data_IF_938545343985
#
_entry.id   IF_938545343985
#
_cell.length_a   1.000
_cell.length_b   1.000
_cell.length_c   1.000
_cell.angle_alpha   90.00
_cell.angle_beta   90.00
_cell.angle_gamma   90.00
#
_symmetry.space_group_name_H-M   'P 1'
#
loop_
_entity.id
_entity.type
_entity.pdbx_description
1 polymer ?
#
# COMPACT_ATOMS: atom_id res chain seq x y z
N UNK A 1 -2.05 3.10 6.48
CA UNK A 1 -0.94 3.39 5.53
C UNK A 1 -0.92 4.99 4.76
N UNK A 2 0.07 5.40 4.53
CA UNK A 2 0.27 7.33 4.61
C UNK A 2 -0.40 6.90 2.41
N UNK A 3 0.26 6.38 1.81
CA UNK A 3 -0.06 6.31 0.69
C UNK A 3 -1.34 5.63 0.29
N UNK A 4 -2.33 5.20 0.98
CA UNK A 4 -4.09 5.09 0.97
C UNK A 4 -4.68 6.13 0.79
N UNK A 5 -3.92 6.98 1.68
CA UNK A 5 -4.86 8.23 2.01
C UNK A 5 -4.26 9.74 1.25
N UNK A 6 -3.05 9.51 0.88
CA UNK A 6 -2.40 10.86 0.91
C UNK A 6 -1.66 10.70 -0.67
N UNK A 7 -2.10 11.80 -1.43
CA UNK A 7 -1.38 11.72 -2.59
C UNK A 7 -0.79 12.89 -3.14
N UNK A 8 0.56 13.12 -3.93
CA UNK A 8 0.92 14.54 -4.11
C UNK A 8 0.95 14.27 -5.84
N UNK A 9 0.16 15.68 -6.03
CA UNK A 9 0.20 15.92 -7.71
C UNK A 9 0.49 16.97 -8.47
N UNK A 10 2.13 17.54 -8.66
CA UNK A 10 2.23 18.90 -8.89
C UNK A 10 2.45 19.42 -7.11
N UNK A 11 1.89 20.48 -7.36
CA UNK A 11 1.37 21.54 -6.10
C UNK A 11 0.25 21.20 -5.12
N UNK A 12 -0.50 20.38 -5.50
CA UNK A 12 -2.06 19.52 -5.15
C UNK A 12 -1.70 18.41 -3.69
N UNK A 13 -1.70 18.75 -2.59
CA UNK A 13 -1.85 17.37 -1.49
C UNK A 13 -3.58 17.14 -1.47
N UNK A 14 -3.49 15.78 -2.12
CA UNK A 14 -5.06 15.03 -2.09
C UNK A 14 -5.26 14.08 -0.70
N UNK A 15 -6.16 14.63 -0.22
CA UNK A 15 -6.61 13.59 1.36
C UNK A 15 -7.86 12.59 0.02
N UNK A 16 -7.89 11.13 0.74
CA UNK A 16 -8.77 10.39 0.14
C UNK A 16 -10.04 10.03 0.99
N UNK A 17 -11.01 10.23 0.48
CA UNK A 17 -12.49 9.86 0.89
C UNK A 17 -12.56 8.61 0.79
N UNK A 18 -11.88 7.43 1.97
CA UNK A 18 -11.90 6.28 2.00
C UNK A 18 -13.39 5.83 2.07
N UNK A 19 -13.52 4.59 1.76
CA UNK A 19 -14.65 3.45 2.03
C UNK A 19 -14.81 3.45 3.18
N UNK A 20 -13.57 3.10 3.64
CA UNK A 20 -13.83 2.06 5.00
C UNK A 20 -13.71 2.92 6.24
N UNK A 21 -15.38 2.80 6.90
CA UNK A 21 -15.61 3.72 7.71
C UNK A 21 -14.15 3.70 8.97
N UNK A 22 -13.80 2.72 9.24
CA UNK A 22 -12.67 2.54 10.26
C UNK A 22 -11.27 3.77 10.14
N UNK A 23 -11.32 4.15 9.02
CA UNK A 23 -10.06 4.70 8.29
C UNK A 23 -10.20 6.54 7.81
N UNK A 24 -11.68 6.97 8.62
CA UNK A 24 -11.90 8.17 7.98
C UNK A 24 -11.69 9.75 9.03
N UNK A 25 -11.11 9.02 10.02
CA UNK A 25 -10.15 9.99 11.16
C UNK A 25 -8.25 9.70 10.64
N UNK A 26 -8.21 8.58 9.95
CA UNK A 26 -6.84 8.44 9.98
C UNK A 26 -5.71 9.78 9.64
N UNK A 27 -6.17 10.13 8.98
CA UNK A 27 -5.29 11.44 7.79
C UNK A 27 -5.05 12.51 8.84
N UNK A 28 -6.18 12.82 9.46
CA UNK A 28 -6.84 14.21 10.49
C UNK A 28 -5.40 13.87 11.99
N UNK A 29 -5.90 12.60 12.55
CA UNK A 29 -5.07 11.96 13.80
C UNK A 29 -3.48 12.02 13.18
N UNK A 30 -3.06 11.11 12.22
CA UNK A 30 -2.00 10.79 11.90
C UNK A 30 -0.99 11.81 11.37
N UNK A 31 -1.85 12.91 10.44
CA UNK A 31 -0.99 13.83 9.69
C UNK A 31 -1.34 15.37 9.59
N UNK A 32 -2.69 15.63 10.29
CA UNK A 32 -3.09 17.00 10.53
C UNK A 32 -2.33 18.23 10.41
N UNK A 33 -1.80 18.14 11.31
CA UNK A 33 -0.39 19.05 11.85
C UNK A 33 0.52 19.64 10.53
N UNK A 34 1.04 18.03 9.81
CA UNK A 34 2.15 18.00 8.73
C UNK A 34 0.98 18.91 7.34
N UNK A 35 -0.07 18.77 7.13
CA UNK A 35 -0.83 18.95 6.06
C UNK A 35 -0.95 20.68 6.66
N UNK A 36 -1.75 20.81 7.98
CA UNK A 36 -1.30 22.39 8.12
C UNK A 36 -0.31 23.29 7.91
N UNK A 37 1.05 22.34 8.36
CA UNK A 37 1.92 23.16 8.09
C UNK A 37 2.35 23.34 6.91
N UNK A 38 1.96 22.68 5.60
CA UNK A 38 2.21 22.54 4.32
C UNK A 38 1.20 23.29 3.58
N UNK A 39 0.10 24.07 4.04
CA UNK A 39 -1.00 24.79 3.48
C UNK A 39 -0.40 26.10 3.88
N UNK A 40 0.34 26.59 4.53
CA UNK A 40 1.54 27.60 4.73
C UNK A 40 2.07 28.26 3.57
N UNK A 41 2.28 27.50 2.90
CA UNK A 41 3.02 28.03 1.22
C UNK A 41 1.92 28.33 0.57
N UNK A 42 1.96 29.30 0.34
CA UNK A 42 1.10 29.91 -0.55
C UNK A 42 1.10 28.71 -1.90
N UNK A 43 1.60 28.08 -2.74
CA UNK A 43 1.84 27.35 -3.44
C UNK A 43 1.26 26.24 -3.48
N UNK A 44 1.26 25.87 -2.59
CA UNK A 44 0.48 24.20 -1.90
C UNK A 44 -0.97 24.35 -1.47
N UNK A 45 -1.55 23.49 -2.50
CA UNK A 45 -2.84 23.49 -2.08
C UNK A 45 -2.74 21.94 -1.28
N UNK A 46 -4.17 22.16 -0.60
CA UNK A 46 -4.48 20.99 0.45
C UNK A 46 -5.70 20.99 0.19
N UNK A 47 -6.32 19.42 -0.57
CA UNK A 47 -7.59 18.97 -0.53
C UNK A 47 -7.99 18.33 0.33
N UNK A 48 -8.41 18.13 2.09
CA UNK A 48 -8.80 17.74 2.96
C UNK A 48 -10.25 16.94 2.29
N UNK A 49 -10.07 15.43 2.79
CA UNK A 49 -11.58 14.56 2.42
C UNK A 49 -12.72 15.23 3.11
N UNK A 50 -13.77 14.87 2.54
CA UNK A 50 -15.14 15.12 3.10
C UNK A 50 -15.67 13.97 3.49
N UNK A 51 -16.68 13.67 4.24
CA UNK A 51 -16.99 12.69 4.40
C UNK A 51 -19.14 13.18 5.26
N UNK A 52 -19.41 12.06 4.60
CA UNK A 52 -21.39 12.68 4.48
C UNK A 52 -21.22 12.38 6.26
N UNK A 53 -22.26 13.40 6.43
CA UNK A 53 -22.70 13.39 7.93
C UNK A 53 -24.25 12.65 7.30
N UNK A 54 -24.22 11.58 8.92
CA UNK A 54 -25.39 10.64 9.14
C UNK A 54 -24.86 9.19 8.65
N UNK A 55 -25.73 8.46 7.81
CA UNK A 55 -25.99 7.15 7.65
C UNK A 55 -24.44 7.30 5.92
N UNK A 56 -23.37 6.40 6.66
CA UNK A 56 -23.36 6.16 5.08
C UNK A 56 -23.49 5.41 4.25
N UNK A 57 -24.06 5.33 3.01
CA UNK A 57 -24.72 4.64 1.54
C UNK A 57 -23.73 3.76 0.81
N UNK A 58 -22.46 4.08 1.03
CA UNK A 58 -21.38 3.45 0.28
C UNK A 58 -21.88 1.81 0.07
N UNK A 59 -22.17 1.27 1.31
CA UNK A 59 -21.95 -0.10 1.21
C UNK A 59 -23.72 -0.40 1.68
N UNK A 60 -24.25 0.43 0.81
CA UNK A 60 -25.62 0.09 0.96
C UNK A 60 -25.99 -0.78 -0.47
N UNK A 61 -26.64 -2.01 -0.95
CA UNK A 61 -26.88 -2.84 -1.60
C UNK A 61 -27.73 -1.40 -3.29
N UNK A 62 -27.05 -1.34 -4.19
CA UNK A 62 -27.58 -1.00 -5.40
C UNK A 62 -28.35 -1.84 -5.69
N UNK A 63 -29.84 -1.39 -5.45
CA UNK A 63 -31.28 -1.91 -5.68
C UNK A 63 -31.28 -3.41 -6.27
N UNK A 64 -31.92 -4.25 -6.11
CA UNK A 64 -31.75 -5.97 -6.25
C UNK A 64 -32.19 -5.88 -8.08
N UNK A 65 -30.87 -6.18 -8.13
CA UNK A 65 -29.91 -6.57 -9.61
C UNK A 65 -29.02 -5.17 -10.04
N UNK A 66 -28.42 -4.79 -8.86
CA UNK A 66 -26.73 -4.26 -8.86
C UNK A 66 -25.82 -5.71 -9.49
N UNK A 67 -25.18 -5.44 -10.72
CA UNK A 67 -24.25 -6.12 -11.09
C UNK A 67 -22.98 -5.48 -11.09
N UNK A 68 -22.55 -4.64 -10.01
CA UNK A 68 -21.50 -4.34 -9.06
C UNK A 68 -20.34 -5.26 -9.03
N UNK A 69 -19.64 -5.37 -9.57
CA UNK A 69 -18.23 -6.69 -9.18
C UNK A 69 -17.46 -5.91 -7.99
N UNK A 70 -17.88 -4.76 -7.42
CA UNK A 70 -16.86 -4.04 -6.17
C UNK A 70 -17.93 -3.94 -5.20
N UNK A 71 -17.45 -4.05 -3.68
CA UNK A 71 -17.88 -4.20 -2.89
C UNK A 71 -18.63 -2.71 -2.21
N UNK A 72 -18.68 -1.48 -2.70
CA UNK A 72 -18.72 -0.29 -2.89
C UNK A 72 -20.01 0.25 -3.85
N UNK A 73 -20.57 0.76 -3.96
CA UNK A 73 -21.67 1.29 -4.59
C UNK A 73 -20.72 2.90 -5.01
N UNK A 74 -21.81 3.50 -6.02
CA UNK A 74 -21.78 4.70 -6.54
C UNK A 74 -22.07 5.93 -5.91
N UNK A 75 -22.89 5.64 -4.78
CA UNK A 75 -23.77 6.50 -4.10
C UNK A 75 -22.49 7.94 -3.46
N UNK A 76 -21.61 7.92 -3.09
CA UNK A 76 -21.00 9.28 -2.69
C UNK A 76 -19.29 8.91 -3.45
N UNK A 77 -18.63 10.05 -3.63
CA UNK A 77 -16.72 9.39 -4.13
C UNK A 77 -16.33 9.35 -2.73
N UNK A 78 -15.69 7.59 -3.20
CA UNK A 78 -14.65 7.28 -2.35
C UNK A 78 -13.27 6.82 -3.30
N UNK A 79 -12.55 6.60 -2.92
CA UNK A 79 -10.98 5.58 -3.37
C UNK A 79 -9.90 5.96 -2.23
N UNK A 80 -8.93 4.93 -2.39
CA UNK A 80 -7.75 5.08 -1.89
C UNK A 80 -6.82 5.86 -2.53
N UNK A 81 -6.09 6.56 -2.53
CA UNK A 81 -4.62 6.88 -3.40
C UNK A 81 -3.90 6.06 -3.75
N UNK A 82 -3.85 5.06 -3.20
CA UNK A 82 -2.96 3.32 -3.07
C UNK A 82 -3.40 2.84 -4.85
N UNK A 83 -5.14 2.88 -5.02
CA UNK A 83 -5.47 2.83 -6.06
C UNK A 83 -4.86 3.53 -7.59
N UNK A 84 -4.10 5.00 -7.20
CA UNK A 84 -3.60 5.47 -8.37
C UNK A 84 -1.95 5.55 -8.37
N UNK A 85 -1.24 5.45 -9.44
CA UNK A 85 0.67 5.56 -9.52
C UNK A 85 0.52 6.99 -10.80
N UNK A 86 1.50 7.60 -10.22
CA UNK A 86 1.92 8.67 -11.18
C UNK A 86 2.49 8.02 -12.58
N UNK A 87 2.54 8.66 -13.55
CA UNK A 87 2.86 8.42 -15.16
C UNK A 87 3.24 9.79 -15.66
N UNK A 88 4.12 10.28 -15.20
CA UNK A 88 4.14 12.09 -15.75
C UNK A 88 3.07 12.70 -15.29
N UNK A 89 2.63 13.62 -15.82
CA UNK A 89 0.99 14.19 -15.92
C UNK A 89 -0.50 13.54 -16.02
N UNK A 90 -0.15 12.00 -15.95
CA UNK A 90 -1.39 11.30 -16.06
C UNK A 90 -1.58 10.37 -14.52
N UNK A 91 -2.34 10.11 -13.93
CA UNK A 91 -2.89 9.24 -12.70
C UNK A 91 -3.19 8.00 -13.54
N UNK A 92 -2.45 7.12 -13.39
CA UNK A 92 -2.94 5.75 -13.99
C UNK A 92 -3.12 4.90 -12.77
N UNK A 93 -4.47 4.42 -12.57
CA UNK A 93 -5.39 4.02 -11.78
C UNK A 93 -6.40 2.64 -11.92
N UNK A 94 -7.42 2.20 -11.44
CA UNK A 94 -8.02 1.15 -10.99
C UNK A 94 -9.21 1.39 -10.69
N UNK A 95 -10.48 1.14 -10.98
CA UNK A 95 -11.21 0.67 -10.29
C UNK A 95 -11.59 -0.66 -9.07
N UNK A 96 -11.88 -0.45 -7.91
CA UNK A 96 -11.36 -1.27 -6.72
C UNK A 96 -12.55 -1.59 -5.49
N UNK A 97 -12.55 -2.39 -5.12
CA UNK A 97 -13.04 -2.91 -3.67
C UNK A 97 -13.71 -1.49 -2.51
N UNK A 98 -12.17 -0.25 -3.14
CA UNK A 98 -12.43 1.14 -2.06
C UNK A 98 -12.34 2.14 -3.24
N UNK A 99 -12.46 2.06 -4.67
CA UNK A 99 -12.83 3.45 -5.28
C UNK A 99 -13.66 3.01 -6.56
N UNK A 100 -14.27 4.35 -6.79
CA UNK A 100 -15.67 3.66 -7.54
C UNK A 100 -15.37 5.15 -8.38
N UNK A 101 -16.22 5.19 -9.60
CA UNK A 101 -16.35 6.02 -10.83
C UNK A 101 -16.33 7.51 -9.98
N UNK A 102 -17.57 8.12 -9.05
CA UNK A 102 -17.79 9.25 -8.08
C UNK A 102 -16.28 9.19 -7.86
N UNK A 103 -15.52 8.41 -7.25
CA UNK A 103 -14.38 8.91 -6.32
C UNK A 103 -13.07 9.33 -7.35
N UNK A 104 -13.35 8.69 -8.84
CA UNK A 104 -12.22 9.21 -10.04
C UNK A 104 -12.93 10.65 -10.48
N UNK A 105 -13.96 10.84 -10.59
CA UNK A 105 -14.32 12.36 -11.15
C UNK A 105 -13.91 13.33 -10.13
N UNK A 106 -14.35 12.92 -8.29
CA UNK A 106 -13.77 13.74 -7.81
C UNK A 106 -12.39 14.08 -8.11
N UNK A 107 -11.94 13.13 -7.85
CA UNK A 107 -10.21 13.51 -8.15
C UNK A 107 -10.17 13.88 -8.96
N UNK A 108 -10.47 14.29 -10.32
CA UNK A 108 -10.22 14.56 -11.65
C UNK A 108 -10.31 16.21 -11.49
N UNK A 109 -11.38 16.83 -10.60
CA UNK A 109 -11.91 17.77 -10.04
C UNK A 109 -10.46 18.55 -9.07
N UNK A 110 -9.62 17.85 -9.09
CA UNK A 110 -8.77 18.13 -7.79
C UNK A 110 -7.35 18.10 -8.59
N UNK A 111 -6.92 17.66 -9.96
CA UNK A 111 -5.34 18.08 -10.30
C UNK A 111 -5.25 19.11 -10.84
N UNK A 112 -3.91 19.46 -10.58
CA UNK A 112 -3.50 21.03 -11.21
C UNK A 112 -3.71 20.68 -12.79
N UNK A 113 -3.58 22.12 -13.25
CA UNK A 113 -3.83 21.79 -14.83
C UNK A 113 -2.76 21.22 -15.65
N UNK A 114 -3.43 20.69 -16.83
CA UNK A 114 -2.62 19.60 -17.28
C UNK A 114 -2.26 18.25 -16.63
N UNK A 115 -2.61 17.93 -15.93
CA UNK A 115 -2.71 16.68 -15.14
C UNK A 115 -4.32 15.88 -15.69
N UNK A 116 -4.04 14.79 -16.52
CA UNK A 116 -5.65 14.05 -16.37
C UNK A 116 -5.23 12.43 -15.52
N UNK A 117 -6.63 11.59 -15.41
CA UNK A 117 -6.54 10.14 -14.97
C UNK A 117 -6.72 9.34 -16.08
N UNK A 118 -6.26 8.17 -16.03
CA UNK A 118 -6.05 6.89 -17.32
C UNK A 118 -6.49 5.66 -15.91
N UNK A 119 -8.25 5.15 -15.90
CA UNK A 119 -8.54 4.16 -15.56
C UNK A 119 -7.85 2.61 -16.40
N UNK A 120 -7.47 2.29 -16.16
CA UNK A 120 -7.05 0.49 -16.40
C UNK A 120 -7.68 -0.58 -16.51
N UNK A 121 -7.78 -1.25 -16.96
CA UNK A 121 -8.40 -3.05 -16.71
C UNK A 121 -7.12 -3.55 -16.01
N UNK A 122 -8.16 -3.91 -14.68
CA UNK A 122 -7.27 -4.91 -14.56
C UNK A 122 -7.95 -6.50 -13.96
N UNK A 123 -7.15 -7.22 -14.08
CA UNK A 123 -7.92 -8.56 -14.00
C UNK A 123 -7.97 -9.31 -12.81
N UNK A 124 -8.35 -8.54 -11.45
CA UNK A 124 -8.29 -8.87 -10.16
C UNK A 124 -9.81 -8.68 -9.04
N UNK A 125 -10.37 -9.76 -8.66
CA UNK A 125 -11.26 -9.97 -8.36
C UNK A 125 -11.05 -9.54 -6.56
N UNK A 126 -10.06 -9.37 -6.48
CA UNK A 126 -9.48 -8.69 -4.72
C UNK A 126 -8.81 -7.57 -4.87
N UNK A 127 -9.27 -6.26 -5.74
CA UNK A 127 -8.70 -5.17 -6.16
C UNK A 127 -9.02 -4.34 -5.41
N UNK A 128 -7.43 -4.04 -5.23
CA UNK A 128 -7.66 -3.10 -4.09
C UNK A 128 -5.83 -2.80 -3.67
N UNK A 129 -5.47 -1.10 -4.31
CA UNK A 129 -4.35 -0.40 -4.36
C UNK A 129 -3.67 -1.36 -5.52
N UNK A 130 -3.27 -0.39 -6.63
CA UNK A 130 -2.85 -0.74 -8.09
C UNK A 130 -1.27 -1.06 -7.85
N UNK A 131 -0.80 -0.46 -6.62
CA UNK A 131 0.86 -0.89 -6.17
C UNK A 131 1.89 -2.47 -5.84
N UNK A 132 0.96 -2.85 -5.94
CA UNK A 132 1.19 -4.21 -6.20
C UNK A 132 1.12 -5.19 -7.86
N UNK A 133 0.54 -4.40 -8.63
CA UNK A 133 -0.43 -4.23 -9.70
C UNK A 133 0.62 -4.45 -10.67
N UNK A 134 0.75 -3.06 -10.75
CA UNK A 134 1.86 -2.58 -11.37
C UNK A 134 2.89 -1.50 -10.57
N UNK A 135 3.70 -1.53 -11.15
CA UNK A 135 5.27 -1.05 -10.67
C UNK A 135 5.93 -0.09 -11.55
N UNK A 136 6.10 1.48 -11.48
CA UNK A 136 7.05 2.05 -12.30
C UNK A 136 8.22 2.27 -11.78
N UNK A 137 9.10 1.54 -11.97
CA UNK A 137 10.67 1.68 -11.40
C UNK A 137 11.49 2.88 -11.56
N UNK A 138 11.51 3.57 -13.02
CA UNK A 138 11.90 4.58 -13.45
C UNK A 138 11.16 5.17 -14.72
N UNK A 139 11.35 7.01 -15.08
CA UNK A 139 10.84 6.94 -16.59
C UNK A 139 11.65 6.03 -17.48
N UNK A 140 9.91 5.67 -18.27
CA UNK A 140 9.56 5.15 -19.07
C UNK A 140 10.29 3.47 -18.93
N UNK A 141 9.96 2.29 -17.99
CA UNK A 141 9.98 1.49 -17.16
C UNK A 141 8.65 0.91 -16.12
N UNK A 142 7.76 0.00 -17.08
CA UNK A 142 6.97 -0.30 -16.15
C UNK A 142 7.17 -1.62 -16.26
N UNK A 143 7.07 -2.55 -15.01
CA UNK A 143 6.58 -3.86 -14.71
C UNK A 143 4.88 -3.93 -14.11
N UNK A 144 4.36 -5.03 -14.56
CA UNK A 144 3.49 -5.75 -14.28
C UNK A 144 3.04 -6.46 -13.70
N UNK A 145 2.10 -6.87 -13.18
CA UNK A 145 1.44 -8.36 -12.61
C UNK A 145 1.17 -8.93 -13.56
N UNK A 146 1.97 -10.08 -13.71
CA UNK A 146 2.02 -11.33 -15.11
C UNK A 146 0.52 -12.39 -14.97
N UNK A 147 -0.20 -12.29 -13.68
CA UNK A 147 -1.57 -13.00 -14.04
C UNK A 147 -2.58 -11.98 -14.10
N UNK A 148 -2.61 -10.61 -13.27
CA UNK A 148 -3.87 -9.43 -13.59
C UNK A 148 -3.76 -8.92 -14.67
N UNK A 149 -2.52 -8.74 -15.05
CA UNK A 149 -2.23 -7.66 -16.81
C UNK A 149 -1.40 -8.56 -17.77
N UNK A 150 -1.78 -7.95 -18.80
CA UNK A 150 -1.28 -8.44 -19.89
C UNK A 150 -0.38 -7.02 -20.69
N UNK A 151 1.02 -7.26 -21.16
CA UNK A 151 1.09 -6.49 -22.52
C UNK A 151 0.04 -5.84 -22.79
N UNK A 152 -0.34 -6.28 -24.04
CA UNK A 152 -1.71 -5.78 -25.11
C UNK A 152 -2.34 -5.48 -24.61
N UNK A 153 -3.01 -5.25 -22.99
CA UNK A 153 -3.91 -4.31 -22.23
C UNK A 153 -3.31 -3.14 -22.06
N UNK A 154 -2.05 -3.05 -21.50
CA UNK A 154 -1.09 -2.15 -20.83
C UNK A 154 -1.37 -1.23 -22.25
N UNK A 155 -0.18 -1.50 -23.31
CA UNK A 155 0.54 -0.96 -24.50
C UNK A 155 -0.80 -0.35 -25.21
N UNK A 156 -1.66 -0.43 -25.03
CA UNK A 156 -3.24 -0.36 -25.43
C UNK A 156 -3.50 1.48 -25.46
N UNK A 157 -3.06 1.42 -23.95
CA UNK A 157 -2.99 3.16 -23.05
C UNK A 157 -1.91 4.01 -23.65
N UNK A 158 -2.31 4.91 -24.22
CA UNK A 158 -1.86 6.19 -24.59
C UNK A 158 -0.61 6.52 -23.97
N UNK A 159 -0.95 6.46 -22.35
CA UNK A 159 -0.04 6.60 -21.48
C UNK A 159 1.14 6.14 -21.63
N UNK A 160 0.95 4.67 -21.64
CA UNK A 160 2.62 4.17 -21.74
C UNK A 160 3.08 4.12 -23.41
N UNK A 161 2.44 5.01 -24.21
CA UNK A 161 3.50 4.98 -25.46
C UNK A 161 4.72 5.28 -25.15
N UNK A 162 5.66 4.52 -25.86
CA UNK A 162 7.48 4.81 -25.61
C UNK A 162 7.87 4.25 -24.42
N UNK A 163 7.15 3.87 -23.39
CA UNK A 163 7.63 2.60 -22.43
C UNK A 163 8.17 1.30 -23.01
N UNK A 164 9.09 0.55 -21.89
CA UNK A 164 9.34 -0.42 -21.86
C UNK A 164 8.64 -1.02 -20.75
N UNK A 165 7.17 -1.85 -21.26
CA UNK A 165 6.55 -2.91 -20.60
C UNK A 165 7.19 -4.05 -20.41
N UNK A 166 7.07 -4.73 -19.17
CA UNK A 166 7.28 -6.04 -19.15
C UNK A 166 6.54 -6.72 -17.43
N UNK A 167 6.40 -8.00 -18.02
CA UNK A 167 5.87 -8.71 -16.49
C UNK A 167 7.22 -8.71 -15.91
N UNK A 168 6.50 -8.41 -14.47
CA UNK A 168 7.41 -8.93 -12.95
C UNK A 168 8.42 -10.34 -13.15
N UNK A 169 9.20 -10.24 -13.09
CA UNK A 169 10.26 -11.23 -13.88
C UNK A 169 10.36 -12.15 -12.59
N UNK A 170 9.78 -12.09 -11.51
CA UNK A 170 10.03 -13.13 -10.20
C UNK A 170 8.62 -13.35 -9.85
N UNK A 171 8.38 -14.60 -9.56
CA UNK A 171 7.22 -15.18 -9.22
C UNK A 171 7.66 -15.59 -7.74
N UNK A 172 6.62 -14.73 -6.70
CA UNK A 172 7.01 -14.41 -5.49
C UNK A 172 6.97 -16.36 -4.81
N UNK A 173 7.39 -15.74 -3.87
CA UNK A 173 7.44 -17.52 -3.10
C UNK A 173 6.58 -17.51 -1.62
N UNK A 174 5.68 -17.94 -1.56
CA UNK A 174 4.74 -18.05 -0.46
C UNK A 174 5.13 -18.09 0.85
N UNK A 175 4.93 -17.40 1.64
CA UNK A 175 5.28 -17.67 3.56
C UNK A 175 4.66 -17.50 3.65
N UNK A 176 4.38 -18.18 5.30
CA UNK A 176 3.69 -18.11 6.11
C UNK A 176 4.02 -17.02 7.32
N UNK A 177 5.28 -16.62 7.70
CA UNK A 177 5.69 -16.06 8.79
C UNK A 177 6.72 -14.88 8.36
N UNK A 178 6.67 -13.89 8.82
CA UNK A 178 5.41 -12.90 9.28
C UNK A 178 4.20 -13.10 8.56
N UNK A 179 2.93 -13.60 8.90
CA UNK A 179 1.43 -13.67 8.60
C UNK A 179 1.44 -12.38 7.39
N UNK A 180 0.19 -12.56 6.27
CA UNK A 180 -0.07 -10.93 5.40
C UNK A 180 -1.71 -11.31 5.79
N UNK A 181 -1.75 -10.63 6.60
CA UNK A 181 -3.23 -10.12 7.06
C UNK A 181 -4.22 -9.76 5.91
N UNK A 182 -3.59 -8.49 5.19
CA UNK A 182 -4.18 -7.75 4.14
C UNK A 182 -3.92 -8.11 2.53
N UNK A 183 -3.11 -8.58 2.64
CA UNK A 183 -2.21 -8.51 1.29
C UNK A 183 -1.84 -9.69 0.38
N UNK A 184 -0.93 -9.54 -0.06
CA UNK A 184 -0.67 -11.26 -1.24
C UNK A 184 0.85 -10.90 -1.35
N UNK A 185 1.60 -12.18 -1.43
CA UNK A 185 3.16 -12.39 -1.55
C UNK A 185 3.75 -11.38 -2.51
N UNK A 186 2.55 -10.70 -3.35
CA UNK A 186 3.11 -9.94 -4.56
C UNK A 186 3.19 -8.40 -3.92
N UNK A 187 3.89 -8.46 -2.68
CA UNK A 187 4.28 -7.08 -2.17
C UNK A 187 6.19 -7.06 -2.75
N UNK A 188 6.38 -7.83 -3.16
CA UNK A 188 7.37 -7.70 -3.99
C UNK A 188 7.65 -6.75 -5.05
N UNK A 189 6.46 -6.09 -5.57
CA UNK A 189 6.47 -5.38 -6.43
C UNK A 189 6.32 -4.03 -5.86
N UNK A 190 5.65 -3.35 -4.41
CA UNK A 190 5.78 -2.56 -4.12
C UNK A 190 6.78 -2.05 -3.07
N UNK A 191 7.16 -1.34 -3.79
CA UNK A 191 8.75 -0.96 -4.41
C UNK A 191 8.69 0.71 -3.93
N UNK A 192 9.92 0.87 -3.71
CA UNK A 192 10.30 2.85 -3.51
C UNK A 192 11.50 2.98 -4.35
N UNK A 193 11.15 3.41 -5.24
CA UNK A 193 11.63 4.19 -6.61
C UNK A 193 12.47 5.64 -5.77
N UNK A 194 13.55 5.84 -5.63
CA UNK A 194 14.05 6.93 -4.99
C UNK A 194 14.67 7.75 -5.71
N UNK A 195 15.21 7.58 -6.93
CA UNK A 195 15.13 8.13 -7.91
C UNK A 195 16.18 7.23 -9.42
N UNK A 196 16.07 7.79 -10.15
CA UNK A 196 16.40 7.23 -11.38
C UNK A 196 17.38 5.79 -11.44
N UNK A 197 16.81 4.93 -11.38
CA UNK A 197 17.53 3.49 -10.92
C UNK A 197 17.96 3.35 -9.97
N UNK A 198 17.49 3.73 -8.95
CA UNK A 198 17.59 3.26 -7.00
C UNK A 198 16.46 3.33 -6.60
N UNK A 199 16.12 1.65 -6.21
CA UNK A 199 14.96 1.10 -5.67
C UNK A 199 15.01 0.84 -4.13
N UNK A 200 14.33 0.72 -3.16
CA UNK A 200 14.38 0.08 -1.90
C UNK A 200 13.61 -1.22 -1.89
N UNK A 201 14.01 -2.05 -2.23
CA UNK A 201 13.49 -3.42 -1.86
C UNK A 201 13.82 -4.32 -0.50
N UNK A 202 12.67 -5.24 -0.33
CA UNK A 202 13.07 -5.90 0.76
C UNK A 202 13.92 -7.09 0.74
N UNK A 203 14.39 -7.09 2.12
CA UNK A 203 16.28 -7.60 1.82
C UNK A 203 16.22 -8.87 1.53
N UNK A 204 15.24 -9.62 1.19
CA UNK A 204 15.05 -11.09 0.77
C UNK A 204 14.69 -11.21 -0.55
N UNK A 205 14.21 -10.19 -1.14
CA UNK A 205 13.64 -10.10 -2.45
C UNK A 205 14.92 -9.93 -3.24
N UNK A 206 16.14 -10.69 -3.25
CA UNK A 206 17.65 -10.84 -3.72
C UNK A 206 17.49 -10.94 -5.34
N UNK A 207 16.40 -12.39 -5.59
CA UNK A 207 16.60 -12.58 -6.94
C UNK A 207 15.48 -11.14 -8.01
N UNK A 208 14.99 -10.17 -7.24
CA UNK A 208 14.60 -9.22 -7.88
C UNK A 208 15.68 -8.01 -7.53
N UNK A 209 16.58 -7.71 -6.39
CA UNK A 209 17.30 -7.16 -6.81
C UNK A 209 18.72 -7.73 -7.47
N UNK A 210 18.80 -9.06 -7.90
CA UNK A 210 19.82 -9.22 -9.24
C UNK A 210 19.36 -9.03 -10.72
N UNK A 211 18.25 -8.68 -10.86
CA UNK A 211 17.18 -8.54 -11.82
C UNK A 211 17.99 -6.76 -11.87
N UNK A 212 17.50 -6.27 -11.02
CA UNK A 212 17.57 -4.66 -10.98
C UNK A 212 19.17 -4.66 -11.30
N UNK A 213 19.91 -5.09 -10.58
CA UNK A 213 20.90 -4.68 -10.88
C UNK A 213 21.58 -5.14 -12.55
N UNK A 214 21.16 -6.09 -13.26
CA UNK A 214 21.26 -6.62 -14.49
C UNK A 214 20.97 -5.82 -15.76
N UNK A 215 20.38 -4.84 -15.13
CA UNK A 215 19.38 -3.35 -15.62
C UNK A 215 20.19 -2.39 -15.27
N UNK A 216 21.30 -2.24 -14.94
CA UNK A 216 22.08 -1.51 -14.40
C UNK A 216 20.99 0.11 -13.13
N UNK A 217 20.58 -0.72 -12.50
CA UNK A 217 19.62 -0.08 -11.58
C UNK A 217 20.26 -0.86 -10.00
N UNK A 218 20.60 0.13 -9.09
CA UNK A 218 21.27 -0.15 -7.90
C UNK A 218 19.60 -0.48 -6.93
N UNK A 219 19.62 -1.74 -6.07
CA UNK A 219 19.00 -2.57 -4.80
C UNK A 219 19.52 -1.69 -4.27
N UNK A 220 18.28 -1.26 -3.31
CA UNK A 220 18.82 -0.97 -1.36
C UNK A 220 17.98 -1.86 -0.92
N UNK A 221 18.56 -2.67 -0.11
CA UNK A 221 17.95 -4.01 0.57
C UNK A 221 17.67 -3.62 1.99
N UNK A 222 15.94 -3.96 2.00
CA UNK A 222 15.93 -3.46 3.35
C UNK A 222 14.73 -4.44 4.23
N UNK A 223 14.90 -4.92 5.43
CA UNK A 223 14.15 -5.68 6.29
C UNK A 223 12.36 -5.10 6.29
N UNK A 224 11.74 -5.71 5.64
CA UNK A 224 10.39 -4.96 5.70
C UNK A 224 9.41 -6.09 5.89
N UNK A 225 9.30 -7.26 5.97
CA UNK A 225 8.90 -8.53 6.35
C UNK A 225 7.25 -8.33 7.55
N UNK A 226 8.03 -7.52 8.36
CA UNK A 226 7.07 -7.25 9.70
C UNK A 226 6.04 -6.35 9.54
N UNK A 227 6.41 -5.47 8.78
CA UNK A 227 5.34 -4.16 8.41
C UNK A 227 4.52 -5.06 6.99
N UNK A 228 5.15 -6.03 6.25
CA UNK A 228 4.60 -6.65 5.78
C UNK A 228 2.94 -7.06 5.83
N UNK A 229 3.01 -7.77 7.26
CA UNK A 229 2.11 -7.97 7.97
C UNK A 229 0.64 -7.17 8.38
N UNK A 230 0.98 -5.72 8.43
CA UNK A 230 -0.14 -4.81 9.18
C UNK A 230 -0.53 -4.12 7.37
N UNK A 231 -0.06 -4.06 6.46
CA UNK A 231 -0.82 -4.29 4.62
C UNK A 231 -0.24 -3.33 4.02
N UNK A 232 1.21 -3.51 3.65
CA UNK A 232 2.17 -3.00 2.60
C UNK A 232 3.43 -3.22 2.76
N UNK A 233 4.46 -2.44 1.68
CA UNK A 233 5.61 -2.09 2.05
C UNK A 233 5.78 -0.78 1.88
N UNK A 234 6.97 -0.49 0.78
CA UNK A 234 7.74 0.75 0.50
C UNK A 234 6.90 2.00 0.29
N UNK A 235 6.34 1.36 -0.99
CA UNK A 235 5.42 2.35 -1.33
C UNK A 235 4.22 2.60 -0.95
N UNK A 236 3.67 1.34 0.23
CA UNK A 236 2.53 1.82 0.50
C UNK A 236 2.64 2.41 1.71
N UNK A 237 3.79 1.99 2.76
CA UNK A 237 4.34 3.09 3.68
C UNK A 237 4.64 4.30 3.20
N UNK A 238 5.24 4.67 2.32
CA UNK A 238 5.57 6.13 2.18
C UNK A 238 4.80 7.55 1.29
N UNK A 239 4.59 8.10 1.67
CA UNK A 239 3.99 9.66 0.35
C UNK A 239 5.26 10.57 -0.07
N UNK A 240 5.39 10.03 -1.07
CA UNK A 240 6.96 11.42 -1.78
C UNK A 240 5.92 13.01 -2.23
N UNK A 241 6.66 13.95 -1.34
CA UNK A 241 5.82 15.12 -1.07
C UNK A 241 6.59 15.84 -2.68
N UNK A 242 7.58 15.71 -2.80
CA UNK A 242 9.00 16.28 -3.36
C UNK A 242 9.31 15.28 -4.29
N UNK A 243 9.42 15.59 -5.81
CA UNK A 243 10.63 14.68 -6.39
C UNK A 243 11.07 15.74 -7.55
N UNK A 244 12.45 15.82 -7.79
CA UNK A 244 13.66 16.67 -8.53
C UNK A 244 13.14 16.47 -9.87
N UNK A 245 12.26 15.95 -10.35
CA UNK A 245 12.35 15.15 -11.61
C UNK A 245 10.78 15.65 -12.22
N UNK A 246 9.79 16.00 -11.70
CA UNK A 246 8.53 16.92 -11.68
C UNK A 246 8.76 18.03 -12.69
N UNK A 247 8.68 17.53 -13.75
CA UNK A 247 8.78 18.57 -14.70
C UNK A 247 8.10 19.95 -14.53
N UNK A 248 7.35 20.01 -13.33
CA UNK A 248 6.75 21.52 -12.51
C UNK A 248 8.08 21.87 -12.18
N UNK A 249 8.31 23.77 -12.61
CA UNK A 249 9.49 24.42 -11.41
C UNK A 249 8.44 24.37 -9.66
N UNK A 250 8.73 23.50 -9.06
CA UNK A 250 8.85 23.97 -7.76
C UNK A 250 10.33 24.17 -6.86
N UNK A 251 10.29 26.11 -7.22
CA UNK A 251 11.28 26.62 -6.26
C UNK A 251 11.56 26.70 -5.12
N UNK A 252 12.22 25.33 -4.28
CA UNK A 252 13.08 26.36 -2.81
C UNK A 252 12.03 25.13 -1.67
N UNK A 253 13.32 24.36 -1.60
CA UNK A 253 13.83 23.12 -0.17
C UNK A 253 13.84 24.00 0.77
N UNK A 254 13.46 25.10 1.41
CA UNK A 254 13.84 26.25 2.76
C UNK A 254 12.66 25.87 3.89
N UNK A 255 11.85 24.55 3.76
CA UNK A 255 10.97 24.27 4.88
C UNK A 255 11.29 22.82 5.18
N UNK A 256 11.77 21.66 4.72
CA UNK A 256 12.04 20.73 5.24
C UNK A 256 12.82 20.76 6.27
N UNK A 257 14.23 21.64 6.08
CA UNK A 257 15.15 21.52 7.02
C UNK A 257 15.37 21.56 8.63
N UNK A 258 14.19 21.82 9.33
CA UNK A 258 13.59 22.17 10.66
C UNK A 258 13.06 20.28 11.25
N UNK A 259 12.98 19.53 10.61
CA UNK A 259 12.20 18.21 11.39
C UNK A 259 12.85 17.28 11.72
N UNK A 260 14.22 17.30 11.55
CA UNK A 260 15.47 16.08 11.85
C UNK A 260 16.39 16.53 12.87
N UNK A 261 16.46 17.41 13.48
CA UNK A 261 17.56 17.87 14.77
C UNK A 261 16.68 17.72 15.82
N UNK A 262 16.59 17.17 16.36
CA UNK A 262 16.51 16.47 17.68
C UNK A 262 16.49 14.78 18.02
N UNK A 263 17.84 14.51 17.86
CA UNK A 263 18.31 12.77 18.09
C UNK A 263 19.35 13.58 19.19
N UNK A 264 18.69 13.79 20.70
CA UNK A 264 19.24 14.00 22.38
C UNK A 264 20.41 12.84 22.44
N UNK A 265 21.51 12.82 21.77
CA UNK A 265 22.36 11.12 22.42
C UNK A 265 22.43 11.02 23.83
N UNK A 266 21.62 9.74 24.09
CA UNK A 266 22.21 8.90 25.54
C UNK A 266 23.20 8.51 25.17
N UNK A 267 24.33 8.46 25.68
CA UNK A 267 25.72 8.46 26.12
C UNK A 267 25.37 6.97 26.52
N UNK A 268 25.60 5.79 26.28
CA UNK A 268 25.90 4.34 27.15
C UNK A 268 27.17 4.38 28.36
N UNK A 269 26.72 4.56 29.42
CA UNK A 269 28.27 4.21 30.55
C UNK A 269 27.61 2.97 30.83
N UNK A 270 28.68 2.26 30.80
CA UNK A 270 28.66 1.06 31.21
C UNK A 270 29.27 1.40 32.94
N UNK A 271 28.63 0.28 33.67
CA UNK A 271 29.24 0.18 35.14
C UNK A 271 28.83 -1.43 35.19
N UNK A 272 29.97 -2.82 35.44
CA UNK A 272 29.66 -3.93 35.53
C UNK A 272 29.33 -4.00 37.27
N UNK A 273 28.91 -5.24 37.68
CA UNK A 273 29.08 -5.60 38.55
C UNK A 273 28.54 -7.04 38.72
N UNK A 274 29.58 -7.84 38.85
CA UNK A 274 29.17 -9.48 39.20
C UNK A 274 28.72 -9.90 40.15
N UNK A 275 28.34 -11.22 39.94
CA UNK A 275 28.30 -12.15 40.98
C UNK A 275 27.05 -12.01 42.20
N UNK A 276 26.72 -13.01 42.64
CA UNK A 276 26.08 -13.61 43.74
C UNK A 276 25.19 -14.57 44.13
N UNK A 277 25.16 -15.99 44.26
CA UNK A 277 24.20 -16.93 44.82
C UNK A 277 23.53 -16.77 45.57
N UNK A 278 22.31 -16.79 45.94
CA UNK A 278 22.02 -17.98 47.04
C UNK A 278 20.51 -18.46 46.64
N UNK A 279 20.28 -19.28 47.03
CA UNK A 279 18.79 -20.48 47.28
C UNK A 279 18.22 -19.41 48.21
N UNK A 280 16.50 -19.75 48.25
CA UNK A 280 15.63 -20.01 49.38
C UNK A 280 14.28 -20.12 48.76
N UNK A 281 14.09 -21.24 49.75
CA UNK A 281 13.29 -22.59 49.59
C UNK A 281 12.26 -21.95 50.78
N UNK A 282 10.87 -21.81 50.67
CA UNK A 282 10.17 -21.81 51.35
C UNK A 282 8.59 -21.36 50.27
N UNK A 283 7.81 -22.02 50.04
CA UNK A 283 6.85 -23.56 50.60
C UNK A 283 5.47 -23.20 51.42
N UNK A 284 4.33 -23.26 51.19
CA UNK A 284 3.30 -23.65 52.04
C UNK A 284 2.26 -23.88 50.81
N UNK A 285 1.90 -25.11 51.32
CA UNK A 285 0.63 -25.77 50.52
C UNK A 285 -0.76 -24.64 50.53
N UNK A 286 -1.54 -25.05 49.24
CA UNK A 286 -2.29 -26.38 48.90
C UNK A 286 -3.42 -26.40 49.46
N UNK A 287 -4.97 -26.31 49.20
CA UNK A 287 -5.86 -26.69 49.62
C UNK A 287 -7.04 -26.78 48.11
N UNK A 288 -7.90 -27.74 47.53
CA UNK A 288 -8.41 -28.43 46.72
C UNK A 288 -9.13 -28.12 47.11
N UNK A 289 -10.53 -27.82 45.21
CA UNK A 289 -11.47 -27.65 45.48
C UNK A 289 -12.09 -28.33 44.11
N UNK A 290 -12.77 -29.48 44.16
CA UNK A 290 -13.27 -29.74 43.33
C UNK A 290 -14.82 -30.02 42.89
N UNK A 291 -15.30 -29.03 41.68
CA UNK A 291 -16.86 -30.15 40.86
C UNK A 291 -17.28 -28.88 40.34
N UNK A 292 -17.67 -28.94 38.84
CA UNK A 292 -18.38 -30.38 38.46
C UNK A 292 -19.19 -29.80 37.45
N UNK A 293 -18.89 -30.08 36.21
CA UNK A 293 -20.10 -30.46 35.21
C UNK A 293 -21.15 -29.39 34.38
N UNK A 294 -20.75 -29.39 33.51
CA UNK A 294 -21.02 -29.15 31.71
C UNK A 294 -21.82 -27.60 30.87
N UNK A 295 -21.29 -27.94 29.78
CA UNK A 295 -21.38 -26.62 28.76
C UNK A 295 -21.14 -27.17 27.47
N UNK A 296 -21.15 -27.98 26.96
CA UNK A 296 -20.38 -28.13 25.20
C UNK A 296 -20.94 -26.79 24.20
N UNK A 297 -20.49 -26.50 23.30
CA UNK A 297 -20.56 -26.23 22.38
C UNK A 297 -19.35 -26.08 21.34
N UNK A 298 -19.29 -26.83 20.78
CA UNK A 298 -17.91 -27.23 19.35
C UNK A 298 -18.41 -25.67 18.87
N UNK A 299 -17.11 -25.37 18.13
CA UNK A 299 -16.94 -25.07 16.66
C UNK A 299 -15.93 -25.39 16.07
N UNK A 300 -16.56 -26.38 14.84
CA UNK A 300 -16.08 -26.96 14.30
C UNK A 300 -15.53 -26.67 12.82
N UNK A 301 -13.71 -26.18 12.69
CA UNK A 301 -13.16 -26.04 12.10
C UNK A 301 -13.09 -26.57 10.66
N UNK A 302 -13.61 -26.47 9.63
CA UNK A 302 -13.73 -26.73 8.28
C UNK A 302 -12.76 -26.68 7.37
N UNK A 303 -11.57 -27.02 7.34
CA UNK A 303 -10.71 -27.30 6.12
C UNK A 303 -10.89 -27.85 5.11
N UNK A 304 -11.30 -27.05 3.95
CA UNK A 304 -11.27 -27.39 2.76
C UNK A 304 -10.62 -27.95 2.11
N UNK A 305 -10.04 -29.08 2.40
CA UNK A 305 -8.97 -29.81 1.53
C UNK A 305 -9.54 -29.99 0.22
N UNK A 306 -9.26 -29.57 -1.16
CA UNK A 306 -9.63 -29.55 -2.59
C UNK A 306 -8.09 -30.51 -3.33
N UNK A 307 -9.11 -31.83 -3.38
CA UNK A 307 -7.78 -32.84 -3.74
C UNK A 307 -7.50 -32.40 -5.35
N UNK A 308 -6.28 -32.44 -5.67
CA UNK A 308 -5.55 -32.24 -6.92
C UNK A 308 -5.65 -33.62 -7.07
N UNK A 309 -7.29 -33.72 -8.17
CA UNK A 309 -6.87 -35.30 -9.40
C UNK A 309 -5.65 -35.00 -10.71
N UNK A 310 -5.03 -35.66 -10.54
CA UNK A 310 -4.82 -36.59 -12.05
C UNK A 310 -4.30 -36.13 -13.29
N UNK A 311 -2.94 -35.95 -13.15
CA UNK A 311 -2.46 -36.03 -14.58
C UNK A 311 -2.70 -36.87 -15.25
N UNK A 312 -3.51 -36.56 -16.86
CA UNK A 312 -3.38 -37.11 -17.91
C UNK A 312 -2.61 -36.56 -18.94
N UNK A 313 -1.85 -37.25 -20.22
CA UNK A 313 -1.09 -37.30 -20.72
C UNK A 313 -1.98 -37.55 -22.58
N UNK A 314 -1.88 -36.35 -23.41
CA UNK A 314 -1.49 -36.87 -24.56
C UNK A 314 -2.18 -35.52 -25.56
N UNK A 315 -1.54 -34.96 -26.29
CA UNK A 315 -1.83 -35.01 -27.90
C UNK A 315 -2.68 -33.48 -28.20
N UNK A 316 -1.92 -32.90 -28.99
CA UNK A 316 -1.68 -31.98 -30.16
C UNK A 316 -2.02 -30.60 -29.82
#
# INVERSE_FOLDING_TARGET
MARDGLMVVGNHVIEAPYAWSCRRQEIELAFGHILADLEKDSKVRVFRAQFPEGRDTIFDDDAEGSESAFSINNSRPAFDTADFMRVGKTLVGQLSHVTNPAGVDYLRERLPEGYNIQIVEVKDETAMRIDATLCALRKQLLLYHPIKCTYQNLSSYDVFKGWEILPFPVMPKHRTEPPLFMTSAWLIMNVLSVTDGKVIIEENDTEFGEWLKARGMEPIYCPFRHVHSISGSFHCATVDLIRDDDDDEFVSTSAIGMATATTTAISATTNGHTNGHANLTNGFNGVNGTSGANGANGYSNGANDVQLNGADSNGI
#
